data_IF_889192327977
#
_entry.id   IF_889192327977
#
_cell.length_a   1.000
_cell.length_b   1.000
_cell.length_c   1.000
_cell.angle_alpha   90.00
_cell.angle_beta   90.00
_cell.angle_gamma   90.00
#
_symmetry.space_group_name_H-M   'P 1'
#
loop_
_entity.id
_entity.type
_entity.pdbx_description
1 polymer ?
#
# COMPACT_ATOMS: atom_id res chain seq x y z
N UNK A 1 8.21 -21.87 -36.22
CA UNK A 1 7.03 -21.95 -34.97
C UNK A 1 6.64 -20.54 -35.75
N UNK A 2 5.44 -20.97 -36.25
CA UNK A 2 4.31 -19.56 -36.12
C UNK A 2 3.76 -19.01 -34.81
N UNK A 3 4.15 -18.41 -34.42
CA UNK A 3 3.65 -17.65 -33.47
C UNK A 3 2.04 -16.67 -34.20
N UNK A 4 0.83 -18.27 -33.80
CA UNK A 4 -0.52 -18.14 -33.51
C UNK A 4 -0.75 -16.92 -32.42
N UNK A 5 -0.92 -15.60 -33.60
CA UNK A 5 -1.22 -14.84 -32.83
C UNK A 5 -2.55 -14.76 -32.24
N UNK A 6 -2.76 -15.23 -31.25
CA UNK A 6 -4.52 -15.16 -30.75
C UNK A 6 -5.17 -14.23 -30.86
N UNK A 7 -5.97 -14.48 -32.08
CA UNK A 7 -6.71 -13.41 -32.58
C UNK A 7 -8.30 -13.75 -31.73
N UNK A 8 -8.61 -12.43 -31.19
CA UNK A 8 -10.05 -12.60 -30.54
C UNK A 8 -10.97 -13.84 -30.49
N UNK A 9 -11.21 -14.24 -31.80
CA UNK A 9 -11.83 -15.49 -32.17
C UNK A 9 -11.47 -16.61 -31.76
N UNK A 10 -10.54 -16.71 -31.42
CA UNK A 10 -10.03 -18.25 -30.54
C UNK A 10 -9.85 -18.04 -28.78
N UNK A 11 -10.20 -17.50 -28.41
CA UNK A 11 -10.74 -17.44 -26.84
C UNK A 11 -11.63 -18.03 -27.00
N UNK A 12 -11.62 -19.64 -26.99
CA UNK A 12 -12.88 -20.38 -26.07
C UNK A 12 -13.50 -19.77 -25.26
N UNK A 13 -15.37 -19.26 -25.30
CA UNK A 13 -15.71 -18.77 -24.04
C UNK A 13 -15.83 -20.06 -23.00
N UNK A 14 -15.64 -19.17 -21.88
CA UNK A 14 -16.14 -19.98 -20.50
C UNK A 14 -17.49 -20.53 -20.65
N UNK A 15 -17.45 -21.75 -20.32
CA UNK A 15 -18.95 -22.49 -20.20
C UNK A 15 -19.16 -22.00 -18.88
N UNK A 16 -20.96 -21.93 -18.80
CA UNK A 16 -21.87 -21.03 -17.31
C UNK A 16 -20.87 -21.66 -16.13
N UNK A 17 -20.21 -22.58 -15.79
CA UNK A 17 -19.56 -22.38 -14.81
C UNK A 17 -18.33 -22.17 -14.46
N UNK A 18 -17.19 -22.01 -15.47
CA UNK A 18 -16.33 -20.75 -16.03
C UNK A 18 -16.79 -19.21 -16.03
N UNK A 19 -18.24 -19.00 -16.34
CA UNK A 19 -18.51 -17.94 -16.38
C UNK A 19 -19.13 -17.17 -14.90
N UNK A 20 -19.94 -18.30 -14.47
CA UNK A 20 -20.16 -17.93 -12.72
C UNK A 20 -18.68 -17.93 -12.06
N UNK A 21 -17.78 -18.94 -12.02
CA UNK A 21 -16.79 -18.60 -11.30
C UNK A 21 -15.85 -16.99 -11.25
N UNK A 22 -15.76 -16.59 -12.66
CA UNK A 22 -15.36 -14.84 -12.87
C UNK A 22 -16.25 -14.31 -12.31
N UNK A 23 -17.33 -14.13 -11.91
CA UNK A 23 -18.65 -13.28 -11.43
C UNK A 23 -18.59 -13.46 -9.48
N UNK A 24 -18.09 -14.54 -9.51
CA UNK A 24 -17.56 -14.99 -8.06
C UNK A 24 -16.33 -15.09 -7.65
N UNK A 25 -15.20 -14.26 -8.48
CA UNK A 25 -13.90 -13.91 -8.14
C UNK A 25 -14.51 -12.53 -7.64
N UNK A 26 -13.09 -12.78 -6.51
CA UNK A 26 -12.33 -12.03 -6.08
C UNK A 26 -11.63 -10.85 -6.69
N UNK A 27 -12.13 -9.62 -6.88
CA UNK A 27 -11.52 -8.52 -7.36
C UNK A 27 -10.42 -7.87 -6.77
N UNK A 28 -9.53 -6.84 -6.63
CA UNK A 28 -8.62 -6.41 -5.84
C UNK A 28 -9.14 -4.90 -5.77
N UNK A 29 -10.00 -4.62 -6.77
CA UNK A 29 -10.34 -3.05 -6.63
C UNK A 29 -11.58 -3.52 -5.48
N UNK A 30 -12.27 -4.46 -5.55
CA UNK A 30 -13.64 -4.54 -4.81
C UNK A 30 -13.27 -5.12 -3.54
N UNK A 31 -11.94 -5.75 -2.73
CA UNK A 31 -11.85 -5.75 -1.59
C UNK A 31 -10.97 -4.54 -1.26
N UNK A 32 -10.38 -4.18 -1.86
CA UNK A 32 -10.15 -2.38 -1.10
C UNK A 32 -11.26 -1.65 -0.92
N UNK A 33 -12.21 -1.41 -1.72
CA UNK A 33 -13.48 -0.52 -1.61
C UNK A 33 -14.00 -1.67 0.15
N UNK A 34 -14.41 -2.76 0.27
CA UNK A 34 -15.08 -3.59 1.41
C UNK A 34 -13.78 -3.38 2.40
N UNK A 35 -12.88 -2.99 2.51
CA UNK A 35 -11.64 -3.11 3.46
C UNK A 35 -11.79 -1.58 4.09
N UNK A 36 -12.37 -0.26 3.01
CA UNK A 36 -12.53 1.02 3.61
C UNK A 36 -13.39 1.22 4.85
N UNK A 37 -14.57 0.27 4.71
CA UNK A 37 -15.72 0.04 5.64
C UNK A 37 -14.35 -0.67 7.53
N UNK A 38 -13.25 -1.66 7.21
CA UNK A 38 -12.71 -1.33 8.38
C UNK A 38 -11.86 0.09 8.21
N UNK A 39 -12.05 0.26 9.45
CA UNK A 39 -11.94 1.73 9.93
C UNK A 39 -10.28 1.96 10.33
N UNK A 40 -9.89 3.30 9.85
CA UNK A 40 -7.76 3.16 9.99
C UNK A 40 -7.43 4.16 11.45
N UNK A 41 -8.66 4.18 12.27
CA UNK A 41 -8.24 4.46 13.50
C UNK A 41 -8.45 3.65 14.43
N UNK A 42 -6.81 4.18 14.88
CA UNK A 42 -5.99 3.36 16.08
C UNK A 42 -6.78 2.83 17.54
N UNK A 43 -8.25 4.20 17.59
CA UNK A 43 -8.71 4.27 18.63
C UNK A 43 -10.31 2.82 18.68
N UNK A 44 -9.97 2.28 17.39
CA UNK A 44 -11.60 1.22 17.02
C UNK A 44 -10.80 0.25 17.48
N UNK A 45 -9.26 -0.01 17.92
CA UNK A 45 -8.72 -1.21 17.76
C UNK A 45 -7.84 -1.20 19.17
N UNK A 46 -7.97 -0.02 20.01
CA UNK A 46 -7.75 0.14 21.36
C UNK A 46 -7.97 1.11 22.44
N UNK A 47 -8.53 0.57 23.29
CA UNK A 47 -8.33 1.06 24.78
C UNK A 47 -8.25 2.67 24.76
N UNK A 48 -8.66 3.43 25.08
CA UNK A 48 -7.98 5.22 25.15
C UNK A 48 -6.32 4.64 26.47
N UNK A 49 -6.45 3.64 27.33
CA UNK A 49 -5.12 3.94 27.96
C UNK A 49 -3.84 3.23 26.53
N UNK A 50 -4.39 1.85 26.09
CA UNK A 50 -3.57 2.01 24.90
C UNK A 50 -2.80 2.75 23.91
N UNK A 51 -3.85 3.51 23.69
CA UNK A 51 -3.38 4.89 22.64
C UNK A 51 -2.60 6.02 23.16
N UNK A 52 -2.85 6.03 24.78
CA UNK A 52 -1.53 6.85 25.44
C UNK A 52 -0.29 5.80 25.44
N UNK A 53 -0.12 4.67 25.80
CA UNK A 53 0.84 4.15 25.85
C UNK A 53 1.90 4.15 24.71
N UNK A 54 1.06 3.79 23.68
CA UNK A 54 1.46 3.80 22.29
C UNK A 54 2.00 5.19 22.31
N UNK A 55 1.05 6.18 22.48
CA UNK A 55 1.92 7.62 21.77
C UNK A 55 2.70 7.58 22.76
N UNK A 56 3.14 7.54 23.61
CA UNK A 56 4.48 7.65 24.85
C UNK A 56 5.62 6.75 24.17
N UNK A 57 5.19 5.18 23.79
CA UNK A 57 6.39 4.88 23.36
C UNK A 57 6.86 5.42 22.37
N UNK A 58 5.90 5.31 21.03
CA UNK A 58 6.46 5.83 19.35
C UNK A 58 7.04 7.30 19.84
N UNK A 59 6.60 8.21 21.01
CA UNK A 59 7.23 9.46 21.26
C UNK A 59 9.07 9.21 21.74
N UNK A 60 8.74 8.23 22.69
CA UNK A 60 10.19 8.28 22.55
C UNK A 60 10.96 7.48 21.92
N UNK A 61 10.75 6.64 20.93
CA UNK A 61 11.09 6.36 19.59
C UNK A 61 11.46 7.25 18.47
N UNK A 62 10.75 8.15 18.49
CA UNK A 62 10.86 9.27 17.58
C UNK A 62 12.01 10.00 18.07
N UNK A 63 12.14 10.38 19.51
CA UNK A 63 13.18 11.57 20.18
C UNK A 63 14.35 10.95 19.91
N UNK A 64 15.10 9.64 20.08
CA UNK A 64 16.07 8.63 19.92
C UNK A 64 16.17 8.44 18.19
N UNK A 65 15.36 8.33 17.53
CA UNK A 65 15.79 8.51 15.68
C UNK A 65 16.22 10.10 15.78
N UNK A 66 15.56 10.84 16.53
CA UNK A 66 16.12 12.48 16.36
C UNK A 66 17.52 11.96 16.78
N UNK A 67 18.15 12.06 17.36
CA UNK A 67 19.69 11.63 17.98
C UNK A 67 20.21 10.97 16.46
N UNK A 68 20.02 9.84 16.67
CA UNK A 68 20.37 9.09 15.21
C UNK A 68 20.15 9.75 13.84
N UNK A 69 19.39 10.58 13.69
CA UNK A 69 19.48 11.49 12.37
C UNK A 69 20.38 12.42 12.65
N UNK A 70 20.78 13.12 13.51
CA UNK A 70 21.53 14.38 13.77
C UNK A 70 23.04 13.40 13.50
N UNK A 71 23.52 12.32 14.02
CA UNK A 71 24.63 11.76 13.69
C UNK A 71 25.10 11.28 12.73
N UNK A 72 24.08 10.82 11.53
CA UNK A 72 23.96 10.04 10.41
C UNK A 72 23.90 11.03 9.75
N UNK A 73 23.19 12.27 9.88
CA UNK A 73 23.73 13.35 9.05
C UNK A 73 25.07 14.33 9.08
N UNK A 74 25.51 14.09 10.29
CA UNK A 74 27.01 14.43 10.70
C UNK A 74 27.89 13.67 9.17
N UNK A 75 28.09 12.02 9.71
CA UNK A 75 28.28 11.16 8.63
C UNK A 75 27.88 10.95 7.49
N UNK A 76 26.97 11.43 7.29
CA UNK A 76 26.62 11.45 5.81
C UNK A 76 27.43 12.94 5.19
N UNK A 77 27.07 13.78 6.13
CA UNK A 77 28.37 15.63 5.20
C UNK A 77 29.81 15.36 4.77
N UNK A 78 30.15 14.15 5.78
CA UNK A 78 31.41 13.91 5.77
C UNK A 78 31.77 12.92 4.85
N UNK A 79 30.81 12.43 4.12
CA UNK A 79 31.42 11.52 3.32
C UNK A 79 30.81 11.66 1.53
N UNK A 80 29.83 12.73 2.00
CA UNK A 80 29.61 13.76 0.91
C UNK A 80 29.25 14.94 1.06
N UNK A 81 30.22 16.42 1.24
CA UNK A 81 29.71 17.58 1.77
C UNK A 81 28.47 18.15 0.75
N UNK A 82 28.08 17.44 -0.05
CA UNK A 82 27.22 18.31 -0.83
C UNK A 82 25.87 17.43 -0.51
N UNK A 83 25.58 17.00 0.55
CA UNK A 83 24.91 16.03 1.26
C UNK A 83 23.37 16.69 1.76
N UNK A 84 22.40 16.69 1.79
CA UNK A 84 21.24 17.86 1.77
C UNK A 84 21.43 19.13 1.54
N UNK A 85 22.20 19.92 0.57
CA UNK A 85 21.93 20.88 0.16
C UNK A 85 20.81 21.33 -0.93
N UNK A 86 20.22 22.18 -0.77
CA UNK A 86 18.73 22.42 -1.14
C UNK A 86 19.16 22.96 -2.69
N UNK A 87 18.70 22.56 -3.70
CA UNK A 87 18.79 23.52 -4.97
C UNK A 87 17.79 23.00 -5.84
N UNK A 88 17.09 24.30 -6.14
CA UNK A 88 15.97 24.62 -6.59
C UNK A 88 15.83 24.43 -8.62
N UNK A 89 17.07 24.37 -8.94
CA UNK A 89 17.29 24.64 -10.47
C UNK A 89 16.90 23.05 -10.51
N UNK A 90 16.55 22.43 -11.42
CA UNK A 90 16.80 21.23 -12.23
C UNK A 90 17.72 20.65 -12.74
N UNK A 91 18.56 21.65 -13.29
CA UNK A 91 20.40 21.39 -13.67
C UNK A 91 21.48 20.79 -12.06
N UNK A 92 20.52 21.90 -11.50
CA UNK A 92 21.77 21.50 -9.98
C UNK A 92 21.06 20.10 -9.07
N UNK A 93 20.14 19.88 -9.66
CA UNK A 93 19.36 18.06 -8.73
C UNK A 93 19.88 17.07 -9.45
N UNK A 94 19.93 17.23 -11.01
CA UNK A 94 20.74 16.33 -12.05
C UNK A 94 22.47 16.57 -11.81
N UNK A 95 22.44 17.15 -11.37
CA UNK A 95 24.87 17.10 -11.23
C UNK A 95 24.50 16.46 -9.75
N UNK A 96 23.81 16.96 -8.52
CA UNK A 96 24.23 16.17 -7.58
C UNK A 96 23.69 15.00 -7.42
N UNK A 97 22.50 14.71 -8.42
CA UNK A 97 22.09 12.60 -8.70
C UNK A 97 23.95 12.57 -9.29
N UNK A 98 24.25 12.76 -10.48
CA UNK A 98 25.30 12.56 -11.13
C UNK A 98 26.81 11.91 -9.69
N UNK A 99 26.54 13.40 -9.11
CA UNK A 99 27.67 13.49 -8.08
C UNK A 99 27.71 12.38 -6.78
N UNK A 100 26.34 11.65 -6.59
CA UNK A 100 25.94 10.87 -5.45
C UNK A 100 26.31 9.45 -6.27
N UNK A 101 26.09 9.46 -7.71
CA UNK A 101 26.27 8.10 -7.98
C UNK A 101 28.07 7.54 -8.54
N UNK A 102 28.72 8.70 -8.68
CA UNK A 102 29.97 9.05 -8.42
C UNK A 102 30.72 8.21 -6.75
N UNK A 103 30.31 8.05 -5.76
CA UNK A 103 30.45 8.20 -4.60
C UNK A 103 30.87 6.46 -4.32
N UNK A 104 32.02 6.32 -3.90
CA UNK A 104 32.63 5.11 -3.81
C UNK A 104 31.71 3.96 -2.62
N UNK A 105 30.89 2.68 -3.20
CA UNK A 105 30.17 2.77 -2.22
C UNK A 105 29.78 2.32 -0.66
N UNK A 106 31.01 2.43 0.15
CA UNK A 106 30.62 2.92 1.59
C UNK A 106 30.47 3.94 1.74
N UNK A 107 30.50 4.92 0.90
CA UNK A 107 29.90 6.89 1.10
C UNK A 107 28.83 6.68 1.07
N UNK A 108 28.45 5.62 -0.34
CA UNK A 108 27.03 5.46 -0.72
C UNK A 108 26.08 5.01 0.09
N UNK A 109 26.85 3.81 1.22
CA UNK A 109 26.33 3.29 2.12
C UNK A 109 25.92 4.45 3.49
N UNK A 110 26.68 5.12 3.88
CA UNK A 110 26.27 5.82 4.54
C UNK A 110 25.47 7.22 4.59
N UNK A 111 25.25 7.58 3.17
CA UNK A 111 24.49 8.66 2.78
C UNK A 111 22.65 8.02 2.74
N UNK A 112 22.72 6.73 2.58
CA UNK A 112 21.50 5.78 1.90
C UNK A 112 21.19 5.18 3.80
N UNK A 113 22.17 5.06 4.44
CA UNK A 113 21.73 4.59 6.20
C UNK A 113 21.12 6.00 6.82
N UNK A 114 21.73 7.74 6.44
CA UNK A 114 20.77 8.89 6.52
C UNK A 114 19.61 9.55 6.30
N UNK A 115 19.49 8.92 4.86
CA UNK A 115 18.43 8.92 4.20
C UNK A 115 17.34 7.74 5.02
N UNK A 116 17.41 6.54 5.04
CA UNK A 116 16.68 5.81 6.15
C UNK A 116 16.23 6.62 7.09
N UNK A 117 17.42 6.81 8.41
CA UNK A 117 16.69 7.43 9.33
C UNK A 117 15.87 8.34 9.57
N UNK A 118 16.01 9.39 8.48
CA UNK A 118 15.19 9.99 8.37
C UNK A 118 13.79 9.49 7.99
N UNK A 119 13.69 8.66 7.04
CA UNK A 119 12.03 8.50 6.60
C UNK A 119 11.66 7.96 7.54
N UNK A 120 12.51 6.97 8.38
CA UNK A 120 11.55 6.15 9.72
C UNK A 120 11.45 7.07 10.58
N UNK A 121 12.56 8.00 10.88
CA UNK A 121 12.10 8.99 11.60
C UNK A 121 10.30 10.15 11.83
N UNK A 122 10.50 10.36 10.20
CA UNK A 122 8.82 10.59 9.04
C UNK A 122 7.43 9.72 10.01
N UNK A 123 8.18 8.45 9.12
CA UNK A 123 6.83 7.64 9.36
C UNK A 123 6.67 7.30 11.04
N UNK A 124 7.42 7.45 12.07
CA UNK A 124 7.13 7.57 13.39
C UNK A 124 5.97 8.95 13.64
N UNK A 125 6.60 9.82 13.40
CA UNK A 125 6.21 11.45 13.37
C UNK A 125 4.89 11.07 12.77
N UNK A 126 4.17 10.82 11.34
CA UNK A 126 3.32 10.58 11.27
C UNK A 126 2.25 10.12 12.18
N UNK A 127 3.14 8.36 13.04
CA UNK A 127 2.09 7.64 13.71
C UNK A 127 1.60 8.62 14.69
N UNK A 128 2.71 8.90 15.44
CA UNK A 128 2.61 9.95 16.60
C UNK A 128 1.13 10.85 16.10
N UNK A 129 1.25 11.72 15.20
CA UNK A 129 0.30 12.76 15.06
C UNK A 129 -1.29 11.95 14.67
N UNK A 130 -1.23 10.71 14.28
CA UNK A 130 -2.73 9.90 14.19
C UNK A 130 -2.72 9.54 15.46
N UNK A 131 -2.25 9.27 16.03
CA UNK A 131 -2.67 8.81 17.67
C UNK A 131 -2.79 9.91 18.61
N UNK A 132 -2.86 11.49 18.15
CA UNK A 132 -2.64 12.60 18.92
C UNK A 132 -3.65 13.19 18.52
N UNK A 133 -4.26 13.16 17.08
CA UNK A 133 -5.60 13.78 16.46
C UNK A 133 -6.91 13.03 17.48
N UNK A 134 -7.74 14.32 17.84
CA UNK A 134 -9.00 13.69 17.97
C UNK A 134 -9.25 13.89 16.62
N UNK A 135 -9.99 13.16 15.62
CA UNK A 135 -10.06 12.97 14.42
C UNK A 135 -10.65 14.51 13.60
N UNK A 136 -9.17 14.50 12.81
CA UNK A 136 -9.24 16.09 11.35
C UNK A 136 -8.77 15.02 10.44
N UNK A 137 -9.47 15.20 9.09
CA UNK A 137 -9.56 14.69 7.60
C UNK A 137 -8.34 14.29 7.10
N UNK A 138 -6.93 14.56 7.30
CA UNK A 138 -5.97 14.42 7.12
C UNK A 138 -5.51 13.35 7.31
N UNK A 139 -6.11 12.43 5.87
CA UNK A 139 -5.89 11.11 6.10
C UNK A 139 -4.35 10.55 5.67
N UNK A 140 -3.94 10.14 6.84
CA UNK A 140 -2.93 9.51 6.54
C UNK A 140 -3.08 8.22 6.62
N UNK A 141 -3.22 7.17 6.26
CA UNK A 141 -3.78 5.82 6.31
C UNK A 141 -3.28 4.83 7.63
N UNK A 142 -3.48 3.85 8.08
CA UNK A 142 -3.17 3.02 9.12
C UNK A 142 -1.83 2.13 8.11
N UNK A 143 -1.99 1.76 6.92
CA UNK A 143 -1.08 1.56 5.39
C UNK A 143 -0.10 2.58 5.21
N UNK A 144 -0.02 3.96 6.03
CA UNK A 144 1.46 4.24 5.20
C UNK A 144 2.40 4.14 7.43
N UNK A 145 1.30 3.83 8.55
CA UNK A 145 1.42 3.63 9.84
C UNK A 145 2.34 2.06 10.26
N UNK A 146 1.84 1.05 9.11
CA UNK A 146 2.10 -0.38 9.16
C UNK A 146 3.41 -0.60 8.96
N UNK A 147 4.01 0.49 7.52
CA UNK A 147 5.20 0.28 6.83
C UNK A 147 6.36 0.74 8.54
N UNK A 148 5.59 1.64 8.91
CA UNK A 148 6.46 2.26 10.62
C UNK A 148 7.12 0.86 11.09
N UNK A 149 6.37 -0.29 11.08
CA UNK A 149 6.91 -1.11 11.94
C UNK A 149 7.27 -1.95 11.19
N UNK A 150 7.50 -1.93 10.25
CA UNK A 150 8.62 -2.68 9.35
C UNK A 150 10.17 -2.12 9.80
N UNK A 151 10.33 -0.76 9.89
CA UNK A 151 11.66 -0.07 10.38
C UNK A 151 11.71 0.28 12.10
N UNK A 152 10.92 -0.49 12.84
CA UNK A 152 11.29 -0.33 14.77
C UNK A 152 12.16 -1.85 14.48
N UNK A 153 12.95 -1.63 15.52
CA UNK A 153 13.62 -2.62 16.42
C UNK A 153 12.82 -3.88 16.93
N UNK A 154 13.24 -4.89 16.72
CA UNK A 154 12.14 -6.09 16.92
C UNK A 154 11.80 -5.64 19.01
N UNK A 155 10.67 -5.88 19.07
CA UNK A 155 10.23 -5.36 20.63
C UNK A 155 9.95 -3.94 21.07
N UNK A 156 10.77 -3.57 20.17
CA UNK A 156 10.23 -1.95 20.64
C UNK A 156 8.56 -1.41 19.54
N UNK A 157 8.28 -0.58 21.06
CA UNK A 157 6.91 -0.38 20.80
C UNK A 157 5.58 -1.44 21.16
N UNK A 158 5.83 -1.66 22.41
CA UNK A 158 4.99 -3.44 22.06
C UNK A 158 3.38 -3.26 22.11
N UNK A 159 2.94 -2.13 22.69
CA UNK A 159 1.71 -1.47 22.94
C UNK A 159 1.32 -0.98 21.32
N UNK A 160 1.83 -0.56 20.78
CA UNK A 160 1.31 -0.02 19.09
C UNK A 160 1.64 -1.18 18.60
N UNK A 161 2.10 -2.17 18.06
CA UNK A 161 2.22 -3.76 17.27
C UNK A 161 1.26 -4.46 17.91
N UNK A 162 0.48 -3.95 19.32
CA UNK A 162 -0.69 -5.02 19.61
C UNK A 162 -1.85 -4.12 18.70
N UNK A 163 -2.11 -3.06 18.60
CA UNK A 163 -2.85 -2.23 18.10
C UNK A 163 -2.84 -2.11 16.82
N UNK A 164 -1.49 -2.51 15.85
CA UNK A 164 -1.51 -2.68 14.31
C UNK A 164 -1.62 -4.36 14.29
N UNK A 165 -1.39 -5.26 15.07
CA UNK A 165 -2.16 -6.72 14.73
C UNK A 165 -3.40 -6.94 15.10
N UNK A 166 -4.12 -6.12 15.84
CA UNK A 166 -5.80 -6.29 15.87
C UNK A 166 -6.31 -5.34 14.56
N UNK A 167 -5.45 -4.33 14.08
CA UNK A 167 -6.04 -3.79 12.95
C UNK A 167 -6.05 -5.07 11.71
N UNK A 168 -4.47 -5.29 11.32
CA UNK A 168 -4.58 -6.44 9.91
C UNK A 168 -5.27 -8.11 10.82
N UNK A 169 -5.54 -8.18 11.97
CA UNK A 169 -6.67 -9.25 11.69
C UNK A 169 -8.37 -8.66 11.32
N UNK A 170 -8.64 -7.37 11.96
CA UNK A 170 -9.72 -6.88 11.76
C UNK A 170 -9.92 -6.93 9.65
N UNK A 171 -9.16 -6.34 9.15
CA UNK A 171 -8.69 -6.56 7.75
C UNK A 171 -8.69 -8.08 7.08
N UNK A 172 -8.03 -8.91 8.06
CA UNK A 172 -8.32 -9.93 7.42
C UNK A 172 -9.80 -10.95 7.64
N UNK A 173 -10.40 -10.34 8.62
CA UNK A 173 -11.75 -11.23 8.73
C UNK A 173 -12.71 -10.36 7.54
N UNK A 174 -12.84 -8.95 7.27
CA UNK A 174 -13.48 -8.22 6.40
C UNK A 174 -12.94 -9.03 5.04
N UNK A 175 -11.46 -9.31 4.53
CA UNK A 175 -11.71 -9.66 3.46
C UNK A 175 -11.65 -11.61 3.55
N UNK A 176 -12.03 -12.26 4.68
CA UNK A 176 -12.66 -13.15 4.33
C UNK A 176 -13.80 -13.50 4.60
N UNK A 177 -14.79 -12.83 5.18
CA UNK A 177 -16.04 -12.64 4.96
C UNK A 177 -16.61 -12.41 3.91
N UNK A 178 -15.57 -11.26 3.04
CA UNK A 178 -15.97 -10.83 1.58
C UNK A 178 -16.09 -12.07 0.53
N UNK A 179 -14.76 -12.81 0.76
CA UNK A 179 -14.23 -14.12 -0.06
C UNK A 179 -16.06 -14.88 -0.16
N UNK A 180 -16.24 -15.07 1.39
CA UNK A 180 -17.38 -16.10 1.69
C UNK A 180 -18.22 -15.34 1.01
N UNK A 181 -18.63 -14.37 1.02
CA UNK A 181 -20.08 -13.63 0.50
C UNK A 181 -19.80 -13.55 -1.26
N UNK A 182 -18.29 -13.43 -1.72
CA UNK A 182 -18.33 -13.86 -2.95
C UNK A 182 -18.31 -15.03 -3.12
N UNK A 183 -18.38 -16.04 -2.64
CA UNK A 183 -18.33 -17.62 -2.94
C UNK A 183 -19.99 -17.79 -2.66
N UNK A 184 -20.56 -17.53 -1.69
CA UNK A 184 -22.22 -17.65 -1.43
C UNK A 184 -23.07 -16.59 -2.87
N UNK A 185 -22.61 -15.87 -3.62
CA UNK A 185 -23.37 -14.92 -4.40
C UNK A 185 -24.04 -16.20 -5.43
N UNK A 186 -25.21 -16.07 -5.38
CA UNK A 186 -26.23 -17.30 -6.44
C UNK A 186 -25.38 -16.60 -8.07
N UNK A 187 -25.14 -17.99 -8.54
CA UNK A 187 -25.46 -18.09 -10.27
C UNK A 187 -26.77 -16.98 -10.74
N UNK A 188 -26.32 -15.95 -11.21
CA UNK A 188 -27.87 -14.97 -11.76
C UNK A 188 -27.67 -15.70 -13.21
N UNK A 189 -28.58 -16.69 -13.64
CA UNK A 189 -28.88 -17.40 -14.91
C UNK A 189 -29.65 -16.61 -15.46
N UNK A 190 -30.62 -15.33 -15.22
CA UNK A 190 -30.53 -14.10 -16.22
C UNK A 190 -29.88 -13.26 -16.42
N UNK A 191 -29.04 -12.53 -15.57
CA UNK A 191 -27.70 -12.42 -15.84
C UNK A 191 -26.85 -12.86 -17.50
N UNK A 192 -26.71 -14.25 -16.80
CA UNK A 192 -26.18 -15.31 -18.15
C UNK A 192 -27.02 -15.36 -19.07
N UNK A 193 -28.19 -15.37 -18.90
CA UNK A 193 -29.32 -15.26 -20.40
C UNK A 193 -28.98 -13.75 -21.11
N UNK A 194 -28.96 -13.18 -20.39
CA UNK A 194 -28.68 -11.43 -21.00
C UNK A 194 -27.22 -11.33 -22.05
N UNK A 195 -26.15 -12.25 -20.80
CA UNK A 195 -25.28 -12.02 -21.75
C UNK A 195 -24.81 -13.21 -22.96
N UNK A 196 -25.64 -14.12 -22.79
CA UNK A 196 -25.87 -15.16 -23.78
C UNK A 196 -26.10 -13.86 -25.41
N UNK A 197 -27.49 -13.42 -24.71
CA UNK A 197 -28.50 -12.38 -25.69
C UNK A 197 -27.87 -11.29 -26.53
N UNK A 198 -26.78 -10.50 -25.85
CA UNK A 198 -25.82 -9.31 -25.87
C UNK A 198 -24.67 -10.01 -27.39
N UNK A 199 -24.20 -10.97 -27.05
CA UNK A 199 -23.19 -12.15 -27.44
C UNK A 199 -23.87 -12.54 -29.03
N UNK A 200 -25.30 -12.93 -29.26
CA UNK A 200 -25.99 -13.31 -30.15
C UNK A 200 -26.24 -12.40 -31.19
N UNK A 201 -26.40 -11.10 -30.36
CA UNK A 201 -26.79 -9.68 -31.12
C UNK A 201 -25.35 -9.30 -31.78
N UNK A 202 -24.24 -9.31 -31.09
CA UNK A 202 -23.17 -8.92 -31.39
C UNK A 202 -22.48 -9.96 -32.84
N UNK A 203 -22.87 -11.18 -32.90
CA UNK A 203 -22.35 -12.21 -33.76
C UNK A 203 -23.15 -11.42 -34.88
N UNK A 204 -24.43 -11.35 -34.85
CA UNK A 204 -25.27 -10.86 -35.60
C UNK A 204 -25.03 -9.69 -36.53
N UNK A 205 -24.47 -8.71 -35.90
CA UNK A 205 -23.45 -7.12 -35.87
C UNK A 205 -22.77 -7.54 -37.42
N UNK A 206 -21.83 -8.20 -36.35
CA UNK A 206 -20.51 -8.80 -37.29
C UNK A 206 -20.94 -9.20 -38.29
N UNK A 207 -21.78 -10.16 -39.08
CA UNK A 207 -22.10 -10.85 -39.62
C UNK A 207 -22.99 -10.10 -40.83
N UNK A 208 -23.69 -9.09 -40.43
CA UNK A 208 -24.18 -8.29 -41.09
C UNK A 208 -23.22 -6.94 -41.71
N UNK A 209 -21.87 -6.99 -41.25
CA UNK A 209 -20.85 -6.21 -41.84
C UNK A 209 -21.39 -4.58 -40.55
N UNK A 210 -21.67 -4.56 -39.50
CA UNK A 210 -22.03 -2.96 -38.62
C UNK A 210 -20.99 -2.91 -37.77
N UNK A 211 -20.25 -4.01 -37.30
CA UNK A 211 -19.01 -3.46 -36.79
C UNK A 211 -17.73 -4.37 -37.42
N UNK A 212 -16.59 -2.94 -37.41
CA UNK A 212 -15.23 -3.15 -37.93
C UNK A 212 -14.63 -3.29 -36.52
#
# INVERSE_FOLDING_TARGET
>A
MSDELVTPANLMFPDRGAWARSRQTVYADDVDMVLEDVGDDPADYATRTEVVQAATELGDLWRQLGREVREANKAARAAWPLYGSRHRKRSAVLALAADRDRLSPEKKAVVEHADAVKHHRQLIGAALEQLRRDAGPGRLHLRTIVNAQKWMPAGACPTWRTIVDRWKQARGHAGEDYAEQVQQRPTDDDAWRLELDRRAQIKMARARGHLC
#
